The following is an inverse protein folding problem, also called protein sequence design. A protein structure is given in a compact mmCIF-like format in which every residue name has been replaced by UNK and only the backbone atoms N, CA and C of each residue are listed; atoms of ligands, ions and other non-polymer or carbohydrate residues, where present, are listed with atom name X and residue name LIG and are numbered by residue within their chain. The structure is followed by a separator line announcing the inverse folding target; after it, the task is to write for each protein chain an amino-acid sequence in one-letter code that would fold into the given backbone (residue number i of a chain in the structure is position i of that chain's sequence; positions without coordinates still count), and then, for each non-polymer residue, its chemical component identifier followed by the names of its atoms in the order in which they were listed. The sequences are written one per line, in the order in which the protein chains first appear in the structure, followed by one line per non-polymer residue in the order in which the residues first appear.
data_IF_668733339551
#
_entry.id   IF_668733339551
#
_cell.length_a   1.000
_cell.length_b   1.000
_cell.length_c   1.000
_cell.angle_alpha   90.00
_cell.angle_beta   90.00
_cell.angle_gamma   90.00
#
_symmetry.space_group_name_H-M   'P 1'
#
loop_
_entity.id
_entity.type
_entity.pdbx_description
1 polymer ?
#
# COMPACT_ATOMS: atom_id res chain seq x y z
N UNK A 1 -2.13 21.19 -15.99
CA UNK A 1 -1.83 20.53 -14.37
C UNK A 1 -1.16 18.58 -14.88
N UNK A 2 0.35 19.05 -14.47
CA UNK A 2 1.42 17.75 -14.18
C UNK A 2 0.74 17.22 -13.15
N UNK A 3 0.24 16.05 -12.90
CA UNK A 3 0.39 14.95 -12.21
C UNK A 3 2.03 14.38 -11.66
N UNK A 4 2.50 15.18 -11.09
CA UNK A 4 3.75 14.46 -11.47
C UNK A 4 3.92 12.96 -10.65
N UNK A 5 4.17 12.33 -11.87
CA UNK A 5 4.35 10.73 -11.30
C UNK A 5 5.48 10.98 -10.21
N UNK A 6 4.68 10.48 -8.99
CA UNK A 6 5.07 10.14 -7.37
C UNK A 6 6.30 9.12 -7.08
N UNK A 7 6.19 8.75 -8.47
CA UNK A 7 7.50 7.12 -8.40
C UNK A 7 7.97 6.90 -10.27
N UNK A 8 9.27 6.39 -9.90
CA UNK A 8 9.97 6.36 -10.88
C UNK A 8 9.57 4.83 -11.54
N UNK A 9 9.48 4.56 -12.69
CA UNK A 9 9.86 2.92 -13.17
C UNK A 9 10.53 2.22 -12.45
N UNK A 10 11.52 2.41 -11.77
CA UNK A 10 11.91 1.37 -10.99
C UNK A 10 11.65 1.45 -9.26
N UNK A 11 11.07 2.23 -8.94
CA UNK A 11 9.61 2.29 -7.59
C UNK A 11 9.00 1.55 -8.03
N UNK A 12 8.27 1.53 -9.18
CA UNK A 12 7.37 0.69 -9.33
C UNK A 12 7.75 -0.44 -9.53
N UNK A 13 9.10 -1.23 -9.48
CA UNK A 13 9.47 -2.81 -9.90
C UNK A 13 9.66 -2.72 -8.40
N UNK A 14 10.11 -1.99 -7.76
CA UNK A 14 10.90 -2.42 -6.21
C UNK A 14 9.24 -2.51 -5.79
N UNK A 15 8.15 -1.48 -5.78
CA UNK A 15 7.04 -1.65 -4.76
C UNK A 15 6.27 -3.25 -5.86
N UNK A 16 5.87 -3.30 -7.00
CA UNK A 16 5.89 -4.88 -7.15
C UNK A 16 6.39 -6.35 -7.05
N UNK A 17 7.51 -5.70 -6.49
CA UNK A 17 8.73 -6.89 -5.80
C UNK A 17 8.25 -7.13 -4.10
N UNK A 18 7.93 -5.97 -3.50
CA UNK A 18 7.59 -5.79 -2.53
C UNK A 18 6.11 -6.27 -2.14
N UNK A 19 4.70 -6.06 -3.42
CA UNK A 19 4.05 -6.44 -2.88
C UNK A 19 3.73 -8.28 -3.27
N UNK A 20 4.59 -9.05 -4.11
CA UNK A 20 4.90 -10.43 -4.11
C UNK A 20 5.01 -10.96 -2.65
N UNK A 21 5.87 -9.80 -1.63
CA UNK A 21 6.10 -10.26 -0.78
C UNK A 21 5.48 -10.46 0.49
N UNK A 22 3.71 -9.60 0.36
CA UNK A 22 3.37 -9.40 1.41
C UNK A 22 2.26 -11.32 1.79
N UNK A 23 1.85 -11.47 3.08
CA UNK A 23 1.34 -12.18 3.17
C UNK A 23 0.00 -12.28 2.52
N UNK A 24 -0.61 -13.59 2.10
CA UNK A 24 -1.60 -13.21 1.29
C UNK A 24 -3.49 -12.48 1.44
N UNK A 25 -3.40 -12.56 2.81
CA UNK A 25 -4.45 -11.97 3.26
C UNK A 25 -3.95 -9.87 3.50
N UNK A 26 -3.42 -10.16 3.76
CA UNK A 26 -2.48 -8.20 3.38
C UNK A 26 -2.00 -7.94 2.41
N UNK A 27 -2.09 -8.79 1.02
CA UNK A 27 -1.81 -8.54 -0.33
C UNK A 27 -2.97 -8.32 -0.86
N UNK A 28 -3.86 -9.17 -0.41
CA UNK A 28 -5.54 -8.91 -0.87
C UNK A 28 -6.06 -7.96 -0.49
N UNK A 29 -5.87 -7.65 0.73
CA UNK A 29 -6.29 -6.28 1.11
C UNK A 29 -5.85 -4.92 0.73
N UNK A 30 -4.92 -4.93 -0.17
CA UNK A 30 -3.87 -3.88 -0.41
C UNK A 30 -4.50 -3.69 -2.01
N UNK A 31 -4.74 -5.19 -2.77
CA UNK A 31 -5.16 -5.49 -4.30
C UNK A 31 -6.69 -4.17 -4.05
N UNK A 32 -7.22 -5.57 -3.44
CA UNK A 32 -8.81 -4.50 -3.47
C UNK A 32 -9.08 -2.97 -2.88
N UNK A 33 -7.83 -2.34 -2.17
CA UNK A 33 -8.28 -1.24 -1.76
C UNK A 33 -7.36 -0.14 -3.01
N UNK A 34 -6.41 -0.74 -3.49
CA UNK A 34 -5.63 0.35 -4.85
C UNK A 34 -5.60 -0.15 -5.93
N UNK A 35 -6.02 -1.42 -6.73
CA UNK A 35 -5.90 -1.95 -7.64
C UNK A 35 -7.82 -2.01 -8.12
N UNK A 36 -8.70 -2.20 -7.19
CA UNK A 36 -9.71 -2.30 -7.68
C UNK A 36 -10.66 -1.19 -6.90
N UNK A 37 -9.94 -0.19 -6.50
CA UNK A 37 -10.43 1.03 -5.60
C UNK A 37 -11.71 1.12 -4.68
N UNK A 38 -11.85 -0.20 -4.14
CA UNK A 38 -12.58 -0.74 -2.86
C UNK A 38 -12.51 0.35 -1.28
N UNK A 39 -13.80 0.75 -0.67
CA UNK A 39 -13.55 1.05 0.29
C UNK A 39 -13.09 0.46 1.56
N UNK A 40 -12.89 1.02 2.10
CA UNK A 40 -12.84 -0.36 3.77
C UNK A 40 -13.27 -1.06 3.98
N UNK A 41 -14.82 -0.36 3.92
CA UNK A 41 -16.47 -1.16 4.30
C UNK A 41 -16.47 -2.45 3.28
N UNK A 42 -16.69 -2.24 1.79
CA UNK A 42 -16.60 -3.03 0.54
C UNK A 42 -15.48 -4.01 0.94
N UNK A 43 -14.43 -3.88 1.43
CA UNK A 43 -13.39 -4.92 1.55
C UNK A 43 -13.76 -5.95 2.36
N UNK A 44 -13.90 -5.21 3.53
CA UNK A 44 -14.36 -5.84 5.02
C UNK A 44 -15.79 -6.92 4.63
N UNK A 45 -16.95 -6.60 3.78
CA UNK A 45 -17.45 -7.49 3.32
C UNK A 45 -17.08 -8.23 2.15
N UNK A 46 -16.47 -8.30 1.50
CA UNK A 46 -15.94 -8.95 0.68
C UNK A 46 -15.04 -10.35 1.04
N UNK A 47 -14.08 -9.97 2.27
CA UNK A 47 -13.67 -10.67 2.67
C UNK A 47 -13.92 -11.64 4.02
N UNK A 48 -15.15 -10.86 4.05
CA UNK A 48 -16.25 -11.60 5.77
C UNK A 48 -15.68 -11.68 6.47
N UNK A 49 -15.05 -10.27 6.85
CA UNK A 49 -13.93 -9.65 8.17
C UNK A 49 -14.77 -8.39 8.85
N UNK A 50 -14.35 -8.42 9.64
CA UNK A 50 -15.18 -6.91 10.82
C UNK A 50 -14.28 -5.75 9.92
N UNK A 51 -15.08 -4.80 10.07
CA UNK A 51 -14.33 -3.41 9.50
C UNK A 51 -12.97 -2.97 10.31
N UNK A 52 -13.10 -3.01 11.34
CA UNK A 52 -12.09 -3.26 12.30
C UNK A 52 -10.77 -3.72 12.13
N UNK A 53 -11.01 -5.41 11.87
CA UNK A 53 -10.01 -6.20 11.50
C UNK A 53 -9.52 -5.94 9.98
N UNK A 54 -10.21 -5.63 9.49
CA UNK A 54 -9.91 -4.63 7.67
C UNK A 54 -8.76 -3.48 7.88
N UNK A 55 -9.39 -2.75 8.74
CA UNK A 55 -8.37 -1.40 8.87
C UNK A 55 -6.99 -2.30 9.58
N UNK A 56 -6.78 -2.76 10.66
CA UNK A 56 -5.45 -3.63 11.54
C UNK A 56 -5.26 -4.43 10.05
N UNK A 57 -5.59 -4.93 9.37
CA UNK A 57 -4.70 -5.73 8.41
C UNK A 57 -4.19 -4.55 6.98
N UNK A 58 -5.16 -3.42 6.74
CA UNK A 58 -4.79 -2.71 5.73
C UNK A 58 -2.89 -1.60 6.64
N UNK A 59 -3.94 -1.34 7.18
CA UNK A 59 -2.45 -0.86 8.21
C UNK A 59 -1.41 -1.62 8.32
N UNK A 60 -1.15 -2.50 8.55
CA UNK A 60 -0.17 -4.02 8.91
C UNK A 60 0.33 -4.01 7.87
N UNK A 61 -0.41 -4.37 6.41
CA UNK A 61 0.00 -4.36 5.00
C UNK A 61 1.19 -3.24 4.39
N UNK A 62 0.35 -1.76 4.71
CA UNK A 62 1.15 -0.84 4.17
C UNK A 62 2.21 -0.73 5.11
N UNK A 63 2.41 -1.07 6.32
CA UNK A 63 3.72 -0.53 6.79
C UNK A 63 4.92 -1.90 6.45
N UNK A 64 3.96 -3.20 6.43
CA UNK A 64 5.17 -4.09 5.36
C UNK A 64 5.81 -3.45 4.34
N UNK A 65 4.73 -2.86 3.54
CA UNK A 65 5.15 -2.24 2.11
C UNK A 65 5.86 -1.35 2.33
N UNK A 66 6.05 -0.52 3.27
CA UNK A 66 7.04 0.90 3.61
C UNK A 66 8.27 0.38 4.16
N UNK A 67 7.90 -0.78 4.60
CA UNK A 67 9.70 -1.42 5.22
C UNK A 67 10.09 -2.23 4.28
N UNK A 68 9.46 -2.72 3.22
CA UNK A 68 9.92 -3.58 1.97
C UNK A 68 10.68 -2.47 0.67
N UNK A 69 9.90 -1.27 1.06
CA UNK A 69 9.99 -0.14 -0.36
C UNK A 69 11.21 0.50 -0.05
N UNK A 70 11.43 0.50 1.90
CA UNK A 70 12.75 1.41 2.23
C UNK A 70 14.09 0.91 2.53
N UNK A 71 13.49 -0.24 2.65
CA UNK A 71 14.54 -1.53 2.76
C UNK A 71 15.73 -1.22 1.73
N UNK A 72 14.58 -1.35 0.41
CA UNK A 72 15.36 -1.29 -1.17
C UNK A 72 16.61 0.01 -1.21
N UNK A 73 17.76 -0.62 -1.75
CA UNK A 73 18.88 0.79 -1.82
C UNK A 73 18.35 1.68 -3.23
N UNK A 74 17.84 1.05 -3.81
CA UNK A 74 17.51 1.67 -5.35
C UNK A 74 16.12 2.64 -4.92
N UNK A 75 15.26 2.44 -3.84
CA UNK A 75 13.77 2.77 -3.82
C UNK A 75 14.37 4.54 -3.11
N UNK A 76 13.24 5.11 -4.68
CA UNK A 76 13.46 6.61 -4.32
C UNK A 76 13.43 7.68 -2.74
N UNK A 77 14.15 6.92 -1.41
CA UNK A 77 14.11 7.32 -0.14
C UNK A 77 14.10 8.81 0.14
N UNK A 78 13.96 9.72 -0.82
CA UNK A 78 13.99 11.16 0.10
C UNK A 78 13.33 11.92 -0.91
N UNK A 79 11.71 11.87 -1.57
CA UNK A 79 10.84 12.81 -2.09
C UNK A 79 9.74 12.77 -1.34
N UNK A 80 9.33 11.72 -0.35
CA UNK A 80 8.20 11.54 -0.26
C UNK A 80 7.87 11.70 1.41
N UNK A 81 8.74 12.56 1.92
CA UNK A 81 8.44 13.01 3.41
C UNK A 81 7.32 13.62 3.20
N UNK A 82 6.45 13.93 1.88
CA UNK A 82 5.19 14.53 2.04
C UNK A 82 4.08 14.15 2.09
N UNK A 83 4.01 12.94 2.43
CA UNK A 83 2.23 12.59 2.81
C UNK A 83 2.13 11.89 4.44
N UNK A 84 2.66 13.18 4.86
CA UNK A 84 1.79 13.58 6.28
C UNK A 84 0.52 14.24 6.41
N UNK A 85 0.02 14.55 5.62
CA UNK A 85 -1.39 14.88 5.23
C UNK A 85 -2.13 14.15 4.90
N UNK A 86 -2.53 12.56 4.91
CA UNK A 86 -3.87 11.90 4.24
C UNK A 86 -4.79 11.52 5.95
N UNK A 87 -4.34 12.14 7.24
CA UNK A 87 -5.40 11.79 8.54
C UNK A 87 -5.71 13.13 9.21
N UNK A 88 -6.66 13.77 8.35
CA UNK A 88 -7.06 15.04 9.00
C UNK A 88 -8.41 14.73 8.85
#
# INVERSE_FOLDING_TARGET
MRCANLFTPTDYAIIRAAMERLPGLHAAVVDLRFWQNMETVEIAETLGLSLRSTEALLTRALRMLREFCLKHPAFSRSKHSMLKIMES
#
